data_IF_237127174108
#
_entry.id   IF_237127174108
#
_cell.length_a   1.000
_cell.length_b   1.000
_cell.length_c   1.000
_cell.angle_alpha   90.00
_cell.angle_beta   90.00
_cell.angle_gamma   90.00
#
_symmetry.space_group_name_H-M   'P 1'
#
loop_
_entity.id
_entity.type
_entity.pdbx_description
1 polymer ?
#
# COMPACT_ATOMS: atom_id res chain seq x y z
N UNK A 1 2.03 -7.68 -10.91
CA UNK A 1 1.87 -6.29 -11.28
C UNK A 1 2.67 -5.39 -9.92
N UNK A 2 3.61 -4.77 -9.69
CA UNK A 2 3.98 -4.40 -8.42
C UNK A 2 3.63 -2.28 -8.98
N UNK A 3 3.54 -1.73 -7.69
CA UNK A 3 3.36 -0.38 -8.23
C UNK A 3 4.36 0.65 -8.29
N UNK A 4 4.26 1.44 -9.24
CA UNK A 4 5.68 1.98 -9.53
C UNK A 4 6.09 2.93 -8.46
N UNK A 5 5.06 3.53 -7.57
CA UNK A 5 5.51 4.12 -6.31
C UNK A 5 4.81 3.94 -5.26
N UNK A 6 5.07 4.49 -4.00
CA UNK A 6 4.29 4.07 -2.90
C UNK A 6 3.18 5.19 -2.73
N UNK A 7 3.42 6.15 -3.49
CA UNK A 7 2.26 7.30 -3.55
C UNK A 7 0.56 6.70 -3.58
N UNK A 8 -0.17 7.19 -2.84
CA UNK A 8 -1.66 6.87 -3.28
C UNK A 8 -2.51 8.24 -3.24
N UNK A 9 -3.70 8.08 -3.45
CA UNK A 9 -4.89 8.81 -3.60
C UNK A 9 -6.14 8.32 -2.81
N UNK A 10 -6.87 9.02 -2.02
CA UNK A 10 -7.90 9.11 -2.14
C UNK A 10 -8.94 9.37 -3.38
N UNK A 11 -9.68 8.22 -4.11
CA UNK A 11 -10.47 8.88 -5.07
C UNK A 11 -12.01 8.92 -4.37
N UNK A 12 -12.76 9.62 -5.61
CA UNK A 12 -13.73 10.12 -5.25
C UNK A 12 -14.78 9.51 -4.62
N UNK A 13 -15.58 9.79 -3.41
CA UNK A 13 -16.23 8.80 -2.58
C UNK A 13 -17.92 9.02 -3.14
N UNK A 14 -18.02 9.11 -4.46
CA UNK A 14 -19.04 8.81 -5.11
C UNK A 14 -18.98 8.57 -5.92
N UNK A 15 -20.55 7.81 -6.79
CA UNK A 15 -20.23 6.41 -7.57
C UNK A 15 -20.47 7.57 -9.44
N UNK A 16 -20.72 8.53 -9.27
CA UNK A 16 -20.54 9.47 -10.66
C UNK A 16 -18.98 9.23 -11.17
N UNK A 17 -18.19 8.90 -10.17
CA UNK A 17 -16.36 9.34 -10.91
C UNK A 17 -16.17 8.05 -11.47
N UNK A 18 -16.84 6.66 -11.29
CA UNK A 18 -16.19 5.60 -11.74
C UNK A 18 -17.44 5.11 -13.33
N UNK A 19 -18.01 6.53 -14.22
CA UNK A 19 -18.13 5.89 -15.45
C UNK A 19 -17.45 6.48 -16.45
N UNK A 20 -16.99 6.09 -17.37
CA UNK A 20 -15.97 5.63 -18.39
C UNK A 20 -15.82 7.52 -18.65
N UNK A 21 -16.18 8.31 -18.81
CA UNK A 21 -15.57 9.93 -18.89
C UNK A 21 -15.08 10.48 -18.47
N UNK A 22 -15.12 10.10 -17.10
CA UNK A 22 -14.15 10.25 -15.48
C UNK A 22 -13.26 9.51 -15.06
N UNK A 23 -13.16 8.17 -15.59
CA UNK A 23 -12.34 7.24 -16.06
C UNK A 23 -11.07 7.85 -16.95
N UNK A 24 -11.60 8.01 -18.28
CA UNK A 24 -10.71 8.33 -19.56
C UNK A 24 -9.99 9.84 -18.66
N UNK A 25 -10.13 10.91 -18.03
CA UNK A 25 -10.11 11.96 -17.47
C UNK A 25 -9.50 11.51 -16.50
N UNK A 26 -9.36 11.26 -15.36
CA UNK A 26 -8.58 11.08 -14.27
C UNK A 26 -7.83 10.04 -13.90
N UNK A 27 -7.84 8.98 -15.07
CA UNK A 27 -6.76 7.67 -14.92
C UNK A 27 -5.61 8.05 -15.47
N UNK A 28 -5.46 8.82 -16.47
CA UNK A 28 -4.03 8.90 -17.23
C UNK A 28 -3.60 10.24 -16.47
N UNK A 29 -4.57 11.21 -15.41
CA UNK A 29 -3.78 12.26 -14.76
C UNK A 29 -3.40 11.78 -13.55
N UNK A 30 -3.64 10.61 -13.03
CA UNK A 30 -3.02 10.17 -11.94
C UNK A 30 -1.67 8.90 -12.35
N UNK A 31 -1.85 8.56 -13.17
CA UNK A 31 -0.84 7.94 -13.42
C UNK A 31 0.65 9.03 -13.76
N UNK A 32 0.33 10.00 -14.69
CA UNK A 32 1.02 11.19 -14.41
C UNK A 32 1.57 12.07 -13.25
N UNK A 33 0.85 11.45 -12.69
CA UNK A 33 1.52 11.80 -10.72
C UNK A 33 2.08 10.81 -10.26
N UNK A 34 2.77 9.58 -10.91
CA UNK A 34 3.45 8.68 -10.69
C UNK A 34 2.46 7.65 -9.51
N UNK A 35 0.86 8.38 -9.33
CA UNK A 35 0.10 7.50 -8.26
C UNK A 35 -0.02 6.05 -8.47
N UNK A 36 0.21 5.06 -7.55
CA UNK A 36 -0.13 3.60 -7.59
C UNK A 36 -0.60 2.85 -6.88
N UNK A 37 -1.14 3.67 -5.97
CA UNK A 37 -2.38 3.43 -5.33
C UNK A 37 -3.79 4.17 -4.93
N UNK A 38 -4.73 3.96 -5.42
CA UNK A 38 -6.05 4.56 -4.97
C UNK A 38 -6.91 3.55 -3.97
N UNK A 39 -7.44 4.21 -3.28
CA UNK A 39 -8.55 4.47 -1.73
C UNK A 39 -9.84 4.15 -2.36
N UNK A 40 -10.70 3.22 -2.53
CA UNK A 40 -11.79 3.38 -3.01
C UNK A 40 -12.34 3.12 -1.78
N UNK A 41 -13.43 4.44 -1.04
CA UNK A 41 -14.33 4.29 -0.21
C UNK A 41 -15.36 4.12 -0.81
N UNK A 42 -16.37 3.07 0.12
CA UNK A 42 -17.75 2.51 0.03
C UNK A 42 -18.40 2.42 1.23
N UNK A 43 -19.57 2.86 1.21
CA UNK A 43 -20.16 2.89 2.25
C UNK A 43 -21.33 1.89 2.31
N UNK A 44 -21.86 1.41 1.34
CA UNK A 44 -22.78 0.10 0.92
C UNK A 44 -21.90 -1.01 0.45
N UNK A 45 -22.52 -2.30 0.82
CA UNK A 45 -21.83 -3.74 -0.25
C UNK A 45 -22.57 -3.56 -1.52
N UNK A 46 -22.19 -2.13 -2.52
CA UNK A 46 -22.62 -2.27 -3.77
C UNK A 46 -21.33 -1.95 -4.32
N UNK A 47 -20.87 -3.05 -5.80
CA UNK A 47 -19.84 -3.31 -6.12
C UNK A 47 -19.24 -1.64 -7.37
N UNK A 48 -18.34 -1.36 -6.89
CA UNK A 48 -17.35 -0.64 -8.11
C UNK A 48 -17.26 -1.56 -9.35
N UNK A 49 -17.85 -0.72 -10.46
CA UNK A 49 -17.97 -1.27 -11.96
C UNK A 49 -16.35 -1.84 -12.22
N UNK A 50 -16.81 -3.07 -12.89
CA UNK A 50 -15.98 -3.78 -13.16
C UNK A 50 -14.42 -3.03 -14.05
N UNK A 51 -15.26 -2.42 -15.07
CA UNK A 51 -14.68 -1.67 -15.96
C UNK A 51 -13.27 -0.75 -15.57
N UNK A 52 -14.20 -0.27 -14.31
CA UNK A 52 -12.99 0.63 -13.35
C UNK A 52 -11.71 0.18 -12.94
N UNK A 53 -12.43 -0.98 -11.89
CA UNK A 53 -11.50 -1.68 -11.30
C UNK A 53 -9.67 -2.41 -12.38
N UNK A 54 -10.87 -2.61 -13.80
CA UNK A 54 -9.43 -3.69 -14.46
C UNK A 54 -9.10 -2.69 -15.71
N UNK A 55 -9.20 -0.99 -15.32
CA UNK A 55 -8.59 0.07 -15.54
C UNK A 55 -7.62 0.14 -14.97
N UNK A 56 -7.63 0.32 -13.57
CA UNK A 56 -6.56 0.71 -12.36
C UNK A 56 -5.74 -0.07 -12.77
N UNK A 57 -6.06 -1.92 -12.71
CA UNK A 57 -5.02 -2.92 -12.60
C UNK A 57 -4.05 -2.75 -13.84
N UNK A 58 -4.88 -2.67 -15.32
CA UNK A 58 -4.04 -2.37 -16.50
C UNK A 58 -2.95 -1.46 -16.31
N UNK A 59 -3.01 0.33 -15.50
CA UNK A 59 -2.32 1.31 -15.40
C UNK A 59 -1.87 1.07 -14.44
N UNK A 60 -1.36 -0.22 -13.43
CA UNK A 60 -0.54 -0.55 -12.08
C UNK A 60 -0.89 0.30 -11.21
N UNK A 61 -2.53 0.50 -11.35
CA UNK A 61 -2.60 1.46 -9.71
C UNK A 61 -3.66 0.30 -9.03
N UNK A 62 -2.84 0.26 -8.00
CA UNK A 62 -3.45 -0.68 -6.81
C UNK A 62 -4.71 -0.41 -5.97
N UNK A 63 -5.67 -1.04 -6.40
CA UNK A 63 -7.14 -0.17 -5.46
C UNK A 63 -6.77 -1.09 -3.99
N UNK A 64 -7.32 0.01 -3.03
CA UNK A 64 -7.67 -0.59 -1.62
C UNK A 64 -9.55 -0.23 -1.25
N UNK A 65 -9.91 -1.26 -1.40
CA UNK A 65 -11.52 -1.63 -0.99
C UNK A 65 -11.46 -0.74 0.59
N UNK A 66 -11.89 0.27 0.83
CA UNK A 66 -12.24 0.63 2.10
C UNK A 66 -13.91 0.63 2.56
N UNK A 67 -14.07 -0.82 3.42
CA UNK A 67 -15.65 -0.83 4.02
C UNK A 67 -15.92 -0.27 5.41
N UNK A 68 -15.90 0.98 5.55
CA UNK A 68 -16.38 1.54 6.63
C UNK A 68 -17.63 1.35 7.57
N UNK A 69 -18.64 1.28 6.87
CA UNK A 69 -20.22 1.30 6.89
C UNK A 69 -20.33 -0.73 7.39
N UNK A 70 -19.50 -1.60 7.63
CA UNK A 70 -19.83 -2.60 7.99
C UNK A 70 -20.94 -2.97 9.19
N UNK A 71 -21.45 -3.75 9.38
CA UNK A 71 -22.30 -4.03 10.65
C UNK A 71 -21.94 -4.06 11.68
N UNK A 72 -21.80 -3.50 12.53
CA UNK A 72 -21.37 -3.65 14.18
C UNK A 72 -22.06 -4.04 15.21
N UNK A 73 -23.02 -4.51 14.69
CA UNK A 73 -24.17 -5.49 15.64
C UNK A 73 -23.80 -6.81 15.63
N UNK A 74 -23.50 -7.37 14.30
CA UNK A 74 -23.48 -8.63 14.49
C UNK A 74 -22.19 -9.15 14.27
N UNK A 75 -21.36 -10.21 14.40
CA UNK A 75 -19.94 -11.03 14.48
C UNK A 75 -20.42 -11.78 13.01
N UNK A 76 -21.55 -11.99 12.72
CA UNK A 76 -21.47 -12.77 11.18
C UNK A 76 -22.19 -12.00 9.89
N UNK A 77 -20.92 -11.99 9.12
CA UNK A 77 -21.08 -11.13 7.61
C UNK A 77 -22.34 -11.39 7.36
N UNK A 78 -23.05 -10.51 6.38
CA UNK A 78 -24.26 -10.35 5.47
C UNK A 78 -23.70 -11.64 3.95
N UNK A 79 -24.73 -12.45 3.81
CA UNK A 79 -24.19 -12.96 2.64
C UNK A 79 -23.66 -11.90 0.96
N UNK A 80 -24.34 -10.90 0.93
CA UNK A 80 -23.73 -9.77 0.14
C UNK A 80 -22.37 -10.05 0.37
N UNK A 81 -22.17 -9.83 1.50
CA UNK A 81 -20.66 -9.21 1.50
C UNK A 81 -19.71 -10.27 1.23
N UNK A 82 -20.22 -11.35 1.51
CA UNK A 82 -19.38 -12.62 0.85
C UNK A 82 -19.68 -12.84 -0.55
N UNK A 83 -20.49 -12.39 -1.53
CA UNK A 83 -20.57 -12.40 -3.04
C UNK A 83 -19.91 -10.97 -3.04
N UNK A 84 -19.84 -9.97 -2.54
CA UNK A 84 -19.08 -8.91 -3.05
C UNK A 84 -17.68 -9.01 -3.17
N UNK A 85 -17.24 -9.99 -1.96
CA UNK A 85 -15.93 -9.93 -1.63
C UNK A 85 -15.49 -10.74 -2.84
N UNK A 86 -15.86 -12.11 -3.30
CA UNK A 86 -15.80 -13.05 -4.19
C UNK A 86 -15.38 -12.16 -5.62
N UNK A 87 -16.74 -11.45 -5.74
CA UNK A 87 -16.71 -11.01 -7.24
C UNK A 87 -15.41 -9.85 -7.13
N UNK A 88 -15.01 -9.23 -6.24
CA UNK A 88 -13.75 -8.28 -6.12
C UNK A 88 -12.55 -9.17 -6.15
N UNK A 89 -12.42 -10.37 -5.72
CA UNK A 89 -10.99 -11.55 -6.29
C UNK A 89 -11.18 -11.71 -7.39
N UNK A 90 -12.22 -12.11 -8.07
CA UNK A 90 -11.91 -12.14 -9.36
C UNK A 90 -12.18 -11.16 -10.38
N UNK A 91 -12.15 -9.89 -9.81
CA UNK A 91 -11.48 -8.57 -10.72
C UNK A 91 -10.36 -8.45 -10.30
N UNK A 92 -9.03 -8.77 -9.49
CA UNK A 92 -7.80 -9.20 -9.24
C UNK A 92 -7.83 -8.35 -8.50
N UNK A 93 -9.14 -7.81 -6.68
CA UNK A 93 -8.46 -7.08 -5.85
C UNK A 93 -7.77 -7.78 -4.64
N UNK A 94 -6.47 -7.34 -4.07
CA UNK A 94 -6.26 -7.75 -3.35
C UNK A 94 -6.30 -7.45 -2.18
N UNK A 95 -6.78 -6.24 -1.63
CA UNK A 95 -7.12 -4.90 -0.13
C UNK A 95 -8.11 -4.67 0.06
N UNK A 96 -8.44 -5.45 1.26
CA UNK A 96 -10.21 -4.70 1.55
C UNK A 96 -9.83 -4.35 3.08
N UNK A 97 -9.96 -2.65 3.39
CA UNK A 97 -9.70 -2.53 4.73
C UNK A 97 -11.13 -2.56 5.30
N UNK A 98 -11.46 -3.62 7.01
CA UNK A 98 -12.67 -3.81 7.26
C UNK A 98 -12.60 -2.73 8.78
N UNK A 99 -14.07 -1.70 8.55
CA UNK A 99 -14.56 -0.92 9.74
C UNK A 99 -13.50 0.00 9.69
N UNK A 100 -13.50 1.17 10.49
CA UNK A 100 -12.61 2.43 10.75
C UNK A 100 -13.11 2.87 12.13
N UNK A 101 -11.90 3.10 12.52
CA UNK A 101 -11.77 3.57 14.46
C UNK A 101 -12.74 3.03 15.30
N UNK A 102 -12.46 1.86 15.89
CA UNK A 102 -13.10 1.26 16.12
C UNK A 102 -12.61 1.71 18.06
N UNK A 103 -11.85 2.49 18.03
CA UNK A 103 -10.82 2.62 19.12
C UNK A 103 -11.37 3.99 19.30
N UNK A 104 -12.77 4.59 18.74
CA UNK A 104 -13.70 5.72 18.87
C UNK A 104 -14.83 5.44 19.82
N UNK A 105 -15.45 6.32 20.48
CA UNK A 105 -16.93 6.42 20.27
C UNK A 105 -18.04 6.30 19.56
N UNK A 106 -17.84 6.62 18.42
CA UNK A 106 -18.63 7.20 17.43
C UNK A 106 -19.05 5.56 16.89
N UNK A 107 -17.79 4.27 16.95
CA UNK A 107 -18.04 3.23 16.51
C UNK A 107 -18.96 2.22 17.21
N UNK A 108 -19.57 2.60 18.58
CA UNK A 108 -19.96 1.83 19.42
C UNK A 108 -21.48 2.51 19.68
N UNK A 109 -22.44 1.45 20.16
CA UNK A 109 -23.36 1.88 21.18
C UNK A 109 -22.82 2.64 22.48
N UNK A 110 -23.40 3.28 23.33
CA UNK A 110 -23.26 3.66 24.29
C UNK A 110 -23.04 2.65 25.52
N UNK A 111 -23.51 1.37 25.30
CA UNK A 111 -23.49 0.38 26.10
C UNK A 111 -22.11 -0.26 26.52
N UNK A 112 -21.79 -0.65 25.27
CA UNK A 112 -20.91 -1.26 24.61
C UNK A 112 -19.60 -0.52 24.93
N UNK A 113 -19.71 0.79 24.61
CA UNK A 113 -18.64 1.36 25.05
C UNK A 113 -17.99 1.68 26.21
N UNK A 114 -19.08 1.78 27.25
CA UNK A 114 -18.75 1.81 28.52
C UNK A 114 -18.51 0.16 29.77
N UNK A 115 -18.09 -0.85 28.49
CA UNK A 115 -17.60 -1.68 28.73
C UNK A 115 -15.99 -1.84 29.07
N UNK A 116 -15.47 -2.01 30.23
CA UNK A 116 -13.89 -2.20 30.14
C UNK A 116 -13.11 -2.82 29.11
N UNK A 117 -13.97 -3.53 28.55
CA UNK A 117 -12.76 -4.16 27.17
C UNK A 117 -13.87 -4.10 25.99
N UNK A 118 -13.06 -2.67 25.39
CA UNK A 118 -13.72 -2.94 23.52
C UNK A 118 -12.95 -3.54 22.84
N UNK A 119 -11.50 -4.06 23.02
CA UNK A 119 -10.79 -4.41 22.19
C UNK A 119 -11.49 -5.71 21.60
N UNK A 120 -11.89 -6.81 23.22
CA UNK A 120 -11.38 -8.34 22.56
C UNK A 120 -13.63 -8.73 21.97
N UNK A 121 -14.30 -7.93 22.04
CA UNK A 121 -15.50 -7.40 21.25
C UNK A 121 -15.32 -7.30 20.05
N UNK A 122 -13.90 -6.01 19.86
CA UNK A 122 -13.84 -5.43 18.04
C UNK A 122 -13.06 -7.00 17.45
N UNK A 123 -12.71 -8.05 17.94
CA UNK A 123 -11.85 -8.89 17.72
C UNK A 123 -12.78 -9.76 17.44
N UNK A 124 -13.53 -10.00 18.21
CA UNK A 124 -14.53 -11.22 17.57
C UNK A 124 -15.68 -10.93 16.79
N UNK A 125 -16.10 -9.59 16.57
CA UNK A 125 -16.41 -8.89 15.20
C UNK A 125 -15.41 -8.64 13.81
N UNK A 126 -14.20 -8.30 13.92
CA UNK A 126 -13.22 -8.71 13.03
C UNK A 126 -13.38 -9.84 12.31
N UNK A 127 -12.80 -10.87 12.99
CA UNK A 127 -12.63 -11.84 12.96
C UNK A 127 -13.32 -12.71 11.74
N UNK A 128 -14.79 -13.01 11.89
CA UNK A 128 -15.15 -13.49 10.73
C UNK A 128 -15.27 -12.61 9.09
N UNK A 129 -15.47 -11.52 9.65
CA UNK A 129 -15.19 -11.12 7.93
C UNK A 129 -13.81 -11.04 7.47
N UNK A 130 -12.64 -11.03 8.05
CA UNK A 130 -11.28 -11.42 7.33
C UNK A 130 -11.19 -12.64 7.29
N UNK A 131 -12.00 -14.02 7.89
CA UNK A 131 -11.93 -15.27 7.52
C UNK A 131 -12.48 -15.33 5.59
N UNK A 132 -13.71 -14.63 5.44
CA UNK A 132 -14.16 -14.31 4.30
C UNK A 132 -13.63 -13.91 3.31
N UNK A 133 -12.47 -12.90 3.52
CA UNK A 133 -11.57 -12.52 2.94
C UNK A 133 -10.16 -13.57 2.27
N UNK A 134 -10.12 -14.15 2.92
CA UNK A 134 -8.84 -14.84 3.24
C UNK A 134 -9.50 -15.76 2.28
N UNK A 135 -10.38 -16.45 2.70
CA UNK A 135 -11.41 -17.56 2.31
C UNK A 135 -10.92 -17.19 0.43
N UNK A 136 -11.48 -16.08 0.02
CA UNK A 136 -10.74 -15.44 -0.98
C UNK A 136 -9.58 -14.31 -2.03
N UNK A 137 -8.48 -15.32 -1.01
CA UNK A 137 -7.32 -14.83 -1.19
C UNK A 137 -6.80 -13.37 -1.07
N UNK A 138 -8.21 -12.42 -0.66
CA UNK A 138 -8.02 -10.92 -0.56
C UNK A 138 -7.17 -10.64 0.83
N UNK A 139 -6.20 -9.87 0.94
CA UNK A 139 -5.42 -9.69 2.41
C UNK A 139 -6.25 -8.44 3.27
N UNK A 140 -6.97 -9.17 4.51
CA UNK A 140 -7.22 -8.18 5.47
C UNK A 140 -6.58 -7.04 5.83
N UNK A 141 -6.96 -5.21 5.68
CA UNK A 141 -6.55 -4.58 6.44
C UNK A 141 -7.03 -4.31 7.74
N UNK A 142 -6.61 -4.07 8.58
CA UNK A 142 -7.11 -3.40 10.22
C UNK A 142 -7.28 -1.91 10.02
N UNK A 143 -8.94 -1.72 10.69
CA UNK A 143 -8.72 -0.44 10.55
C UNK A 143 -7.88 0.40 11.24
N UNK A 144 -8.01 1.64 10.36
CA UNK A 144 -7.30 3.05 10.87
C UNK A 144 -7.98 3.41 12.21
N UNK A 145 -7.26 3.38 13.54
CA UNK A 145 -7.73 3.95 14.35
C UNK A 145 -7.29 5.74 14.51
N UNK A 146 -8.42 5.60 15.31
CA UNK A 146 -8.18 7.35 15.94
C UNK A 146 -7.06 7.58 16.79
N UNK A 147 -6.19 8.27 15.96
CA UNK A 147 -5.12 8.68 16.55
C UNK A 147 -4.99 9.66 17.85
N UNK A 148 -4.56 9.20 18.84
CA UNK A 148 -4.13 9.69 19.71
C UNK A 148 -5.36 10.58 21.11
N UNK A 149 -6.80 9.85 20.38
CA UNK A 149 -7.97 9.98 20.83
C UNK A 149 -8.69 9.17 21.53
N UNK A 150 -9.93 9.03 22.23
CA UNK A 150 -10.61 7.71 22.32
C UNK A 150 -9.87 6.72 23.20
N UNK A 151 -10.47 5.80 22.94
CA UNK A 151 -8.92 4.50 23.36
C UNK A 151 -7.75 4.63 22.64
N UNK A 152 -6.88 5.27 23.26
CA UNK A 152 -5.48 5.14 22.81
C UNK A 152 -5.06 4.22 21.75
N UNK A 153 -4.37 4.74 20.45
CA UNK A 153 -4.81 3.74 19.64
C UNK A 153 -3.42 2.80 19.87
N UNK A 154 -2.48 3.12 19.96
CA UNK A 154 -0.92 2.56 20.19
C UNK A 154 -1.38 1.09 21.33
N UNK A 155 -2.56 1.73 22.14
CA UNK A 155 -2.69 1.02 23.27
C UNK A 155 -3.55 -0.13 22.67
N UNK A 156 -4.71 0.18 22.19
CA UNK A 156 -5.58 -0.35 21.36
C UNK A 156 -5.16 -1.33 20.77
N UNK A 157 -4.32 -0.79 19.53
CA UNK A 157 -3.83 -1.70 18.88
C UNK A 157 -2.40 -2.78 19.27
N UNK A 158 -1.98 -2.74 20.41
CA UNK A 158 -1.11 -3.64 21.13
C UNK A 158 -2.28 -4.67 21.55
N UNK A 159 -3.04 -4.20 22.22
CA UNK A 159 -4.23 -5.30 23.03
C UNK A 159 -4.61 -5.76 21.48
N UNK A 160 -5.19 -5.76 20.47
CA UNK A 160 -5.80 -6.31 19.33
C UNK A 160 -4.68 -7.58 18.65
N UNK A 161 -3.47 -7.13 18.52
CA UNK A 161 -2.20 -7.90 18.39
C UNK A 161 -2.10 -8.81 19.32
N UNK A 162 -1.96 -8.52 20.31
CA UNK A 162 -1.87 -9.76 21.96
C UNK A 162 -3.12 -10.65 21.53
N UNK A 163 -4.42 -10.09 21.66
CA UNK A 163 -5.05 -11.05 21.13
C UNK A 163 -5.20 -12.20 20.15
N UNK A 164 -4.94 -11.48 18.97
CA UNK A 164 -4.59 -12.50 18.07
C UNK A 164 -3.81 -13.83 18.29
N UNK A 165 -2.78 -13.07 18.61
CA UNK A 165 -1.55 -13.76 19.33
C UNK A 165 -1.82 -14.80 20.29
N UNK A 166 -2.45 -14.69 21.24
CA UNK A 166 -3.29 -15.27 22.13
C UNK A 166 -4.17 -16.63 21.94
N UNK A 167 -5.05 -15.92 20.66
CA UNK A 167 -6.05 -16.75 19.99
C UNK A 167 -5.80 -17.75 19.02
N UNK A 168 -4.46 -17.86 18.78
CA UNK A 168 -3.37 -18.23 17.43
C UNK A 168 -4.42 -18.35 16.31
N UNK A 169 -4.79 -17.13 16.04
CA UNK A 169 -5.12 -16.88 14.31
C UNK A 169 -3.95 -16.52 13.47
N UNK A 170 -3.26 -17.69 13.96
CA UNK A 170 -2.19 -17.00 12.54
C UNK A 170 -1.79 -17.40 11.50
N UNK A 171 -2.95 -17.94 10.64
CA UNK A 171 -3.43 -17.71 9.09
C UNK A 171 -3.87 -16.08 9.31
N UNK A 172 -4.61 -15.38 10.18
CA UNK A 172 -4.21 -13.84 9.81
C UNK A 172 -3.41 -13.00 10.29
N UNK A 173 -2.76 -13.32 11.36
CA UNK A 173 -0.90 -12.39 11.70
C UNK A 173 -0.48 -12.62 10.44
N UNK A 174 -0.47 -13.96 9.57
CA UNK A 174 0.33 -14.08 8.55
C UNK A 174 0.25 -13.13 7.02
N UNK A 175 -1.07 -13.17 6.92
CA UNK A 175 -1.96 -12.17 5.99
C UNK A 175 -2.36 -10.89 6.20
N UNK A 176 -2.24 -10.12 7.36
CA UNK A 176 -2.90 -9.12 8.45
C UNK A 176 -1.96 -8.11 7.49
N UNK A 177 -2.58 -7.08 7.08
CA UNK A 177 -1.54 -5.68 6.95
C UNK A 177 -2.46 -4.43 7.92
N UNK A 178 -1.71 -3.86 8.45
CA UNK A 178 -2.04 -2.60 9.33
C UNK A 178 -2.54 -1.38 8.51
N UNK A 179 -3.58 -0.41 9.15
CA UNK A 179 -3.50 1.01 8.40
C UNK A 179 -3.56 1.78 9.03
N UNK A 180 -3.00 3.27 9.55
CA UNK A 180 -2.90 4.05 10.28
C UNK A 180 -3.22 5.69 9.75
N UNK A 181 -4.25 6.32 10.16
CA UNK A 181 -4.20 7.86 9.68
C UNK A 181 -2.94 8.76 9.98
N UNK A 182 -2.50 9.08 9.31
CA UNK A 182 -0.94 10.13 9.45
C UNK A 182 -1.43 11.74 9.72
N UNK A 183 -1.31 12.10 10.48
CA UNK A 183 -1.33 13.75 10.82
C UNK A 183 -0.31 14.56 9.96
N UNK A 184 -0.02 14.80 9.08
CA UNK A 184 0.29 15.78 8.48
C UNK A 184 0.37 17.04 8.59
N UNK A 185 -0.67 17.53 8.94
CA UNK A 185 -1.44 19.04 9.01
C UNK A 185 -1.44 19.30 10.47
N UNK A 186 -0.28 18.82 11.36
CA UNK A 186 -0.80 19.45 12.79
C UNK A 186 0.36 20.91 12.71
N UNK A 187 0.04 21.91 13.12
CA UNK A 187 1.20 23.12 13.11
C UNK A 187 1.91 22.69 14.46
N UNK A 188 1.68 21.94 15.69
CA UNK A 188 2.28 21.56 16.58
C UNK A 188 3.49 20.75 16.33
N UNK A 189 3.60 20.19 15.22
CA UNK A 189 4.02 19.17 15.14
C UNK A 189 4.92 19.19 13.96
N UNK A 190 6.40 18.81 13.73
CA UNK A 190 6.80 18.96 12.46
C UNK A 190 7.05 18.01 12.09
N UNK A 191 6.86 17.50 10.24
CA UNK A 191 6.84 16.30 9.83
C UNK A 191 7.66 15.08 10.10
N UNK A 192 9.40 15.46 10.71
CA UNK A 192 10.02 14.67 11.29
C UNK A 192 9.71 13.99 12.89
N UNK A 193 8.56 14.49 13.16
CA UNK A 193 7.89 13.97 14.72
C UNK A 193 7.37 12.64 14.78
N UNK A 194 7.63 12.33 15.89
CA UNK A 194 7.80 10.71 15.94
C UNK A 194 8.71 10.07 15.17
N UNK A 195 9.51 10.41 15.06
CA UNK A 195 10.48 9.28 14.13
C UNK A 195 11.79 8.56 14.84
N UNK A 196 11.71 7.31 14.71
CA UNK A 196 12.00 6.12 15.34
C UNK A 196 11.59 5.85 16.55
N UNK A 197 10.23 5.85 16.18
CA UNK A 197 9.21 4.83 16.96
C UNK A 197 9.29 4.80 18.58
N UNK A 198 8.33 4.46 19.61
CA UNK A 198 8.63 4.04 21.00
C UNK A 198 9.98 3.91 21.27
N UNK A 199 10.63 3.30 20.49
CA UNK A 199 12.43 2.79 20.88
C UNK A 199 12.84 4.03 21.25
N UNK A 200 12.72 5.36 20.24
CA UNK A 200 13.68 6.30 20.32
C UNK A 200 12.81 7.59 21.47
N UNK A 201 11.51 7.15 21.61
CA UNK A 201 10.86 7.96 22.40
C UNK A 201 9.94 7.03 23.83
N UNK A 202 10.70 6.37 24.38
CA UNK A 202 10.49 5.37 25.98
C UNK A 202 9.26 5.85 26.55
N UNK A 203 9.50 7.28 27.07
CA UNK A 203 9.10 7.75 27.82
C UNK A 203 7.26 8.17 27.62
N UNK A 204 7.40 7.94 26.17
CA UNK A 204 5.70 8.48 25.52
C UNK A 204 4.71 7.31 26.24
N UNK A 205 3.62 8.60 26.70
CA UNK A 205 2.58 7.82 27.03
C UNK A 205 1.27 8.17 27.04
N UNK A 206 -0.06 7.49 27.01
CA UNK A 206 -1.10 7.97 26.43
C UNK A 206 -1.66 8.92 27.46
N UNK A 207 -2.25 10.27 26.80
CA UNK A 207 -2.36 11.20 27.13
C UNK A 207 -1.88 11.93 28.24
N UNK A 208 -0.53 11.95 28.09
CA UNK A 208 0.42 12.60 28.78
C UNK A 208 1.23 13.54 27.88
N UNK A 209 1.55 14.85 27.58
CA UNK A 209 2.59 15.93 27.09
C UNK A 209 3.55 15.71 27.62
N UNK A 210 4.47 15.83 27.29
CA UNK A 210 6.30 15.41 27.96
C UNK A 210 6.85 16.68 26.87
N UNK A 211 7.81 17.99 27.45
CA UNK A 211 7.88 18.27 25.78
C UNK A 211 9.15 17.59 25.52
N UNK A 212 9.71 16.99 26.28
CA UNK A 212 11.14 15.73 25.98
C UNK A 212 10.86 14.98 25.31
N UNK A 213 9.27 14.03 24.84
CA UNK A 213 8.76 13.39 24.15
C UNK A 213 8.23 13.92 22.92
N UNK A 214 8.26 12.80 21.89
CA UNK A 214 7.54 12.24 20.91
C UNK A 214 6.68 11.97 20.89
N UNK A 215 5.91 11.70 20.30
CA UNK A 215 4.54 10.63 19.98
C UNK A 215 4.20 10.45 18.40
N UNK A 216 3.41 9.23 18.17
CA UNK A 216 2.75 8.90 16.78
C UNK A 216 2.73 9.57 16.53
N UNK A 217 1.83 10.96 16.63
CA UNK A 217 0.99 11.86 15.92
C UNK A 217 1.88 12.72 14.51
N UNK A 218 2.23 11.43 13.80
CA UNK A 218 3.26 12.41 12.10
C UNK A 218 2.92 11.47 11.55
N UNK A 219 3.95 11.35 10.91
CA UNK A 219 4.38 10.77 9.36
C UNK A 219 4.97 9.84 9.46
N UNK A 220 5.87 9.59 10.87
CA UNK A 220 6.64 8.33 11.21
C UNK A 220 5.71 7.41 12.07
N UNK A 221 4.22 7.41 12.23
CA UNK A 221 3.66 6.59 12.90
C UNK A 221 3.78 4.74 12.43
N UNK A 222 3.93 4.91 11.27
CA UNK A 222 4.59 3.57 10.96
C UNK A 222 5.57 2.69 11.95
N UNK A 223 6.20 3.51 12.52
CA UNK A 223 7.55 2.47 13.43
C UNK A 223 7.07 2.57 14.87
N UNK A 224 6.46 3.18 15.41
CA UNK A 224 5.32 3.11 16.42
C UNK A 224 4.04 1.86 16.01
N UNK A 225 3.90 1.43 14.90
CA UNK A 225 3.01 0.41 15.14
C UNK A 225 3.92 -0.94 14.28
N UNK A 226 5.38 -0.79 14.00
CA UNK A 226 6.11 -1.65 13.66
C UNK A 226 6.62 -2.03 15.12
N UNK A 227 7.25 -1.54 15.92
CA UNK A 227 7.37 -1.70 17.02
C UNK A 227 6.37 -2.24 17.97
N UNK A 228 5.10 -2.17 17.82
CA UNK A 228 4.32 -2.90 18.41
C UNK A 228 4.59 -4.61 17.94
N UNK A 229 3.92 -4.40 16.34
CA UNK A 229 3.90 -5.68 15.54
C UNK A 229 5.43 -6.41 16.21
N UNK A 230 6.48 -5.69 16.04
CA UNK A 230 7.49 -6.75 16.60
C UNK A 230 7.56 -7.33 17.97
N UNK A 231 7.18 -6.32 18.54
CA UNK A 231 7.49 -7.18 19.93
C UNK A 231 6.13 -8.09 20.20
N UNK A 232 5.06 -7.96 19.68
CA UNK A 232 3.73 -8.98 19.76
C UNK A 232 4.07 -10.15 18.99
N UNK A 233 4.35 -10.43 17.99
CA UNK A 233 4.54 -11.09 16.82
C UNK A 233 5.77 -11.73 16.55
N UNK A 234 7.20 -10.82 16.78
CA UNK A 234 8.75 -11.13 16.58
C UNK A 234 8.44 -10.68 14.70
N UNK A 235 8.09 -10.47 14.05
CA UNK A 235 7.94 -9.88 12.82
C UNK A 235 7.49 -8.28 12.68
N UNK A 236 7.77 -7.65 11.49
CA UNK A 236 7.06 -6.47 10.83
C UNK A 236 5.77 -6.94 10.54
N UNK A 237 4.72 -6.20 10.46
CA UNK A 237 3.46 -6.23 9.31
C UNK A 237 3.74 -4.63 8.29
N UNK A 238 2.98 -5.72 6.95
CA UNK A 238 2.80 -4.42 6.55
C UNK A 238 1.93 -3.81 6.57
N UNK A 239 2.12 -2.30 6.50
CA UNK A 239 1.25 -1.02 6.80
C UNK A 239 0.84 0.05 5.45
N UNK A 240 -0.49 0.34 5.18
CA UNK A 240 -1.16 1.55 4.36
C UNK A 240 -1.40 2.78 5.52
N UNK A 241 -0.61 4.18 5.14
CA UNK A 241 -0.81 4.94 5.73
C UNK A 241 -1.51 5.56 4.79
N UNK A 242 -2.51 6.19 5.70
CA UNK A 242 -3.66 6.94 4.85
C UNK A 242 -3.73 8.52 5.61
N UNK A 243 -3.87 9.59 4.68
CA UNK A 243 -4.53 10.66 5.30
C UNK A 243 -5.84 10.51 5.73
N UNK A 244 -6.05 11.57 6.80
CA UNK A 244 -7.36 11.43 7.52
C UNK A 244 -8.65 12.28 7.04
N UNK A 245 -9.61 11.73 6.11
CA UNK A 245 -10.84 12.28 5.51
C UNK A 245 -11.71 13.02 6.53
N UNK A 246 -11.32 12.99 7.58
CA UNK A 246 -12.55 13.49 8.84
C UNK A 246 -11.64 15.12 8.87
N UNK A 247 -10.19 14.47 9.26
CA UNK A 247 -9.62 15.36 9.75
C UNK A 247 -9.08 16.47 8.67
N UNK A 248 -9.69 18.16 9.21
CA UNK A 248 -9.47 19.06 8.12
C UNK A 248 -7.91 20.07 9.17
N UNK A 249 -7.19 20.10 7.76
CA UNK A 249 -6.24 20.98 8.38
C UNK A 249 -6.30 22.22 8.92
N UNK A 250 -6.09 22.68 10.87
CA UNK A 250 -6.67 24.13 11.23
C UNK A 250 -5.35 24.83 11.21
N UNK A 251 -5.83 26.47 11.42
CA UNK A 251 -4.55 26.97 11.99
C UNK A 251 -2.93 26.73 11.20
N UNK A 252 -3.07 26.34 9.85
CA UNK A 252 -2.17 26.62 8.54
C UNK A 252 -2.76 26.99 7.18
N UNK A 253 -1.68 28.23 6.61
CA UNK A 253 -2.06 28.91 5.74
C UNK A 253 -1.72 27.70 4.19
N UNK A 254 -2.59 27.64 3.09
CA UNK A 254 -3.08 26.73 2.15
C UNK A 254 -1.49 26.26 1.63
N UNK A 255 -0.45 27.35 1.51
CA UNK A 255 0.93 27.20 1.33
C UNK A 255 1.41 26.38 2.38
N UNK A 256 1.24 26.09 3.01
CA UNK A 256 2.17 25.54 4.51
C UNK A 256 1.72 23.86 4.14
N UNK A 257 0.17 23.94 3.87
CA UNK A 257 -0.39 22.64 4.12
C UNK A 257 0.39 22.12 2.15
N UNK A 258 0.47 22.60 1.35
CA UNK A 258 0.92 22.69 0.40
C UNK A 258 2.09 21.81 0.22
N UNK A 259 3.30 23.03 1.08
CA UNK A 259 4.20 22.66 1.47
C UNK A 259 4.77 21.01 1.66
N UNK A 260 3.98 21.06 3.04
CA UNK A 260 4.07 19.53 3.93
C UNK A 260 3.64 18.51 3.09
N UNK A 261 2.48 18.68 2.27
CA UNK A 261 2.37 17.52 1.48
C UNK A 261 3.17 16.90 1.05
N UNK A 262 4.14 18.29 -0.36
CA UNK A 262 5.58 17.62 -0.92
C UNK A 262 6.40 17.30 -0.12
N UNK A 263 6.63 17.78 1.22
CA UNK A 263 8.03 17.35 1.91
C UNK A 263 7.60 15.79 2.24
N UNK A 264 6.42 15.60 2.43
CA UNK A 264 6.00 13.85 2.79
C UNK A 264 6.58 13.21 1.11
N UNK A 265 6.01 13.59 0.06
CA UNK A 265 5.75 13.16 -1.03
C UNK A 265 7.43 13.28 -1.05
N UNK A 266 8.21 14.04 -1.32
CA UNK A 266 9.64 13.83 -1.40
C UNK A 266 10.62 13.03 -0.69
N UNK A 267 10.03 12.73 0.66
CA UNK A 267 10.79 11.62 1.48
C UNK A 267 10.33 10.39 1.22
N UNK A 268 8.96 10.01 0.29
CA UNK A 268 8.24 8.85 0.23
C UNK A 268 8.74 8.16 -0.76
N UNK A 269 9.18 8.99 -2.08
CA UNK A 269 9.72 8.93 -3.34
C UNK A 269 11.32 8.63 -3.09
N UNK A 270 12.18 9.35 -2.82
CA UNK A 270 13.69 9.70 -1.93
C UNK A 270 14.34 7.71 -2.46
N UNK A 271 15.07 7.82 -3.57
CA UNK A 271 15.45 6.45 -3.43
C UNK A 271 16.56 6.33 -2.41
N UNK A 272 16.39 5.40 -1.34
CA UNK A 272 17.40 4.92 -0.32
C UNK A 272 16.28 5.08 0.95
N UNK A 273 15.55 4.01 0.89
CA UNK A 273 14.51 4.05 2.99
C UNK A 273 15.72 4.08 3.68
N UNK A 274 16.88 4.01 3.56
CA UNK A 274 17.71 3.93 4.59
C UNK A 274 18.52 4.84 5.02
N UNK A 275 18.44 6.23 4.04
CA UNK A 275 19.07 7.37 4.49
C UNK A 275 18.43 8.84 5.12
N UNK A 276 19.27 9.12 6.26
CA UNK A 276 18.60 10.55 6.62
C UNK A 276 18.95 11.64 5.43
N UNK A 277 17.69 12.17 5.08
CA UNK A 277 17.78 12.58 4.25
C UNK A 277 17.39 14.95 4.97
N UNK A 278 17.89 15.45 3.80
CA UNK A 278 17.91 17.25 4.44
C UNK A 278 16.55 17.33 3.14
N UNK A 279 15.56 18.06 4.22
CA UNK A 279 14.84 18.61 3.17
C UNK A 279 14.36 20.11 3.60
N UNK A 280 14.33 21.42 2.80
CA UNK A 280 14.58 22.50 3.27
C UNK A 280 14.90 22.69 4.76
N UNK A 281 16.18 22.71 5.27
CA UNK A 281 16.68 22.35 6.45
C UNK A 281 16.15 21.57 7.78
N UNK A 282 15.16 20.25 7.32
CA UNK A 282 14.29 20.11 8.13
C UNK A 282 15.31 18.01 7.76
N UNK A 283 15.71 17.28 8.69
CA UNK A 283 16.16 16.02 8.51
C UNK A 283 14.91 15.65 8.60
N UNK A 284 14.80 14.36 7.90
CA UNK A 284 13.70 13.18 7.63
C UNK A 284 14.67 12.37 8.22
N UNK A 285 14.06 11.13 9.10
CA UNK A 285 14.63 9.47 8.91
C UNK A 285 14.24 8.64 7.99
N UNK A 286 14.74 7.44 7.64
CA UNK A 286 14.22 6.53 7.11
C UNK A 286 12.70 6.43 7.61
N UNK A 287 11.82 6.40 6.67
CA UNK A 287 10.85 5.90 6.37
C UNK A 287 10.66 4.20 6.88
N UNK A 288 9.70 3.94 7.40
CA UNK A 288 9.25 2.03 7.31
C UNK A 288 9.40 1.62 6.65
N UNK A 289 10.08 0.76 5.93
CA UNK A 289 10.25 -0.16 4.79
C UNK A 289 8.85 -0.75 4.58
N UNK A 290 8.46 -1.13 5.68
CA UNK A 290 6.93 -2.01 5.46
C UNK A 290 5.86 -1.22 5.02
N UNK A 291 5.88 0.28 4.74
CA UNK A 291 5.00 1.23 4.41
C UNK A 291 4.61 0.44 2.87
N UNK A 292 3.06 -0.02 2.23
CA UNK A 292 3.11 -0.52 1.41
C UNK A 292 2.55 1.38 0.36
N UNK A 293 1.49 1.87 1.00
CA UNK A 293 1.42 3.01 0.35
C UNK A 293 1.23 3.71 1.86
N UNK A 294 1.73 5.66 0.83
CA UNK A 294 0.93 6.92 1.81
C UNK A 294 0.64 7.48 0.91
N UNK A 295 -1.29 7.35 1.29
CA UNK A 295 -2.56 8.20 0.54
C UNK A 295 -2.54 9.42 0.89
N UNK A 296 -3.29 10.30 0.41
CA UNK A 296 -3.76 11.86 0.53
C UNK A 296 -4.89 11.72 -0.28
N UNK A 297 -5.74 13.06 0.89
CA UNK A 297 -7.00 13.22 0.07
C UNK A 297 -6.79 14.71 -0.93
N UNK A 298 -6.43 14.28 -1.84
CA UNK A 298 -5.62 15.51 -2.81
C UNK A 298 -6.65 15.22 -4.04
N UNK A 299 -7.70 14.34 -4.30
CA UNK A 299 -8.86 14.59 -5.13
C UNK A 299 -10.01 15.84 -4.43
N UNK A 300 -10.77 16.67 -4.78
CA UNK A 300 -11.64 17.01 -4.50
C UNK A 300 -13.08 16.51 -4.23
N UNK A 301 -13.81 17.08 -2.72
CA UNK A 301 -14.66 16.00 -2.51
C UNK A 301 -16.18 17.28 -2.36
N UNK A 302 -17.04 17.11 -3.33
CA UNK A 302 -18.03 17.73 -3.07
C UNK A 302 -17.74 19.45 -3.68
N UNK A 303 -18.95 19.83 -4.37
CA UNK A 303 -19.25 21.05 -4.33
C UNK A 303 -18.32 22.76 -3.91
N UNK A 304 -17.30 22.21 -3.01
CA UNK A 304 -16.98 23.29 -2.11
C UNK A 304 -15.79 23.89 -2.39
N UNK A 305 -15.32 25.03 -2.99
CA UNK A 305 -14.18 25.38 -3.38
C UNK A 305 -13.12 25.16 -2.46
N UNK A 306 -13.30 24.92 -1.52
CA UNK A 306 -12.67 25.33 0.19
C UNK A 306 -11.61 24.20 0.99
N UNK A 307 -11.76 23.03 0.09
CA UNK A 307 -10.32 22.10 1.13
C UNK A 307 -9.31 22.14 0.61
N UNK A 308 -8.30 23.02 1.62
CA UNK A 308 -7.24 23.25 1.67
C UNK A 308 -6.40 21.89 0.85
N UNK A 309 -6.71 21.04 1.38
CA UNK A 309 -5.65 19.88 0.70
C UNK A 309 -5.72 19.65 -0.94
N UNK A 310 -7.06 20.28 -1.21
CA UNK A 310 -7.05 19.91 -2.69
C UNK A 310 -5.95 19.95 -3.64
N UNK A 311 -5.26 19.50 -4.22
CA UNK A 311 -4.57 18.92 -6.20
C UNK A 311 -5.48 19.74 -6.67
N UNK A 312 -6.57 19.46 -6.92
CA UNK A 312 -7.55 20.09 -8.23
C UNK A 312 -8.46 20.71 -7.78
N UNK A 313 -8.81 21.96 -8.39
CA UNK A 313 -10.00 22.29 -8.37
C UNK A 313 -11.14 21.86 -8.93
N UNK A 314 -12.46 22.18 -8.60
CA UNK A 314 -13.71 21.42 -8.97
C UNK A 314 -14.13 20.81 -10.20
N UNK A 315 -13.51 22.02 -11.28
CA UNK A 315 -13.15 22.13 -12.77
C UNK A 315 -12.06 21.25 -13.20
N UNK A 316 -11.64 20.23 -12.43
CA UNK A 316 -10.04 19.36 -12.44
C UNK A 316 -9.07 20.25 -12.87
N UNK A 317 -8.42 21.53 -12.93
CA UNK A 317 -7.59 22.47 -13.14
C UNK A 317 -6.16 22.08 -12.12
N UNK A 318 -4.89 21.66 -12.33
CA UNK A 318 -4.31 20.90 -11.24
C UNK A 318 -3.77 22.88 -10.41
N UNK A 319 -3.64 22.46 -9.03
CA UNK A 319 -3.23 23.26 -8.43
C UNK A 319 -1.71 23.54 -8.18
N UNK A 320 -0.96 24.46 -7.90
CA UNK A 320 0.89 24.62 -8.25
C UNK A 320 1.23 23.22 -7.38
N UNK A 321 1.06 22.97 -6.40
CA UNK A 321 1.80 21.53 -5.56
C UNK A 321 1.50 20.55 -7.11
N UNK A 322 0.42 20.11 -7.42
CA UNK A 322 0.42 19.07 -8.67
C UNK A 322 2.06 19.44 -9.87
N UNK A 323 1.97 20.59 -9.86
CA UNK A 323 2.63 20.84 -11.29
C UNK A 323 4.06 20.86 -10.19
N UNK A 324 4.61 21.16 -9.45
CA UNK A 324 5.40 21.11 -8.17
C UNK A 324 5.94 19.24 -8.28
N UNK A 325 4.77 18.58 -8.21
CA UNK A 325 4.90 17.06 -8.19
C UNK A 325 5.52 16.61 -9.31
N UNK A 326 4.65 16.90 -10.37
CA UNK A 326 5.40 16.45 -11.95
C UNK A 326 6.60 16.54 -12.05
N UNK A 327 7.32 18.11 -11.36
CA UNK A 327 8.24 18.52 -11.81
C UNK A 327 9.56 17.99 -10.74
N UNK A 328 8.86 17.08 -9.57
CA UNK A 328 9.80 15.99 -9.26
C UNK A 328 10.15 14.87 -9.58
N UNK A 329 8.79 14.45 -10.20
CA UNK A 329 8.61 13.00 -10.67
C UNK A 329 9.58 13.52 -11.94
N UNK A 330 9.27 13.94 -12.69
CA UNK A 330 10.09 14.26 -14.16
C UNK A 330 11.44 13.83 -14.38
N UNK A 331 12.49 14.39 -13.36
CA UNK A 331 14.01 14.10 -13.49
C UNK A 331 14.02 12.90 -12.49
N UNK A 332 13.21 12.47 -11.63
CA UNK A 332 13.20 11.31 -11.06
C UNK A 332 13.01 10.21 -11.18
N UNK A 333 12.04 10.17 -12.64
CA UNK A 333 11.70 8.93 -13.22
C UNK A 333 12.30 8.72 -14.29
N UNK A 334 12.88 9.53 -14.80
CA UNK A 334 13.54 9.38 -15.92
C UNK A 334 15.27 8.95 -14.88
N UNK A 335 15.55 9.47 -14.26
CA UNK A 335 16.88 8.81 -13.49
C UNK A 335 16.34 7.48 -12.91
N UNK A 336 15.37 7.37 -12.43
CA UNK A 336 15.22 5.86 -11.71
C UNK A 336 14.45 4.93 -13.21
N UNK A 337 14.22 5.26 -14.57
CA UNK A 337 13.92 4.64 -15.64
C UNK A 337 15.35 4.74 -16.13
N UNK A 338 16.44 4.99 -15.66
CA UNK A 338 17.92 5.29 -15.72
C UNK A 338 18.73 4.11 -14.81
N UNK A 339 17.66 2.87 -14.24
CA UNK A 339 18.47 1.67 -13.33
C UNK A 339 18.96 0.90 -14.71
N UNK A 340 17.79 0.50 -15.40
CA UNK A 340 18.07 -0.83 -16.26
C UNK A 340 19.29 -0.46 -17.25
N UNK A 341 20.11 -0.83 -17.53
CA UNK A 341 21.04 -0.74 -18.20
C UNK A 341 20.66 -1.74 -19.20
N UNK A 342 19.83 -2.80 -19.29
CA UNK A 342 19.52 -3.87 -19.78
C UNK A 342 17.56 -3.96 -20.00
N UNK A 343 17.46 -3.83 -20.80
CA UNK A 343 15.70 -4.36 -21.39
C UNK A 343 15.68 -5.43 -21.05
N UNK A 344 15.90 -6.76 -21.36
CA UNK A 344 15.50 -8.04 -20.99
C UNK A 344 17.24 -8.62 -20.88
N UNK A 345 17.14 -9.44 -19.75
CA UNK A 345 17.97 -10.45 -18.95
C UNK A 345 17.60 -11.53 -19.05
N UNK A 346 17.71 -12.64 -19.59
CA UNK A 346 17.60 -13.83 -18.91
C UNK A 346 18.20 -14.80 -18.13
N UNK A 347 18.22 -14.95 -17.22
CA UNK A 347 18.88 -15.40 -15.81
C UNK A 347 18.49 -17.15 -15.93
N UNK A 348 20.01 -17.59 -16.25
CA UNK A 348 20.34 -18.86 -16.37
C UNK A 348 20.50 -19.58 -14.99
N UNK A 349 20.34 -20.70 -14.49
CA UNK A 349 21.24 -21.54 -13.51
C UNK A 349 22.07 -21.68 -13.61
N UNK A 350 23.19 -21.65 -12.72
CA UNK A 350 24.46 -22.62 -13.27
C UNK A 350 24.43 -24.41 -12.94
N UNK A 351 24.70 -24.36 -14.81
CA UNK A 351 24.11 -25.82 -15.36
C UNK A 351 25.55 -26.68 -16.18
N UNK A 352 25.56 -27.80 -15.95
CA UNK A 352 26.64 -28.23 -16.77
C UNK A 352 26.93 -27.77 -18.50
N UNK A 353 27.55 -28.28 -18.99
CA UNK A 353 27.89 -27.39 -20.17
C UNK A 353 26.66 -28.36 -21.30
N UNK A 354 25.82 -29.71 -21.03
CA UNK A 354 25.58 -30.44 -22.04
C UNK A 354 23.78 -29.98 -21.30
N UNK A 355 23.87 -29.95 -20.05
CA UNK A 355 21.83 -29.05 -19.93
C UNK A 355 22.16 -27.85 -20.33
N UNK A 356 23.09 -26.90 -19.99
CA UNK A 356 23.23 -25.44 -20.33
C UNK A 356 22.82 -25.78 -21.93
N UNK A 357 23.06 -26.23 -22.93
CA UNK A 357 22.99 -26.35 -24.61
C UNK A 357 21.86 -26.94 -24.29
N UNK A 358 21.32 -27.99 -23.98
CA UNK A 358 20.06 -28.58 -24.17
C UNK A 358 18.44 -27.44 -23.86
N UNK A 359 18.85 -26.64 -22.80
CA UNK A 359 18.04 -25.27 -22.42
C UNK A 359 18.00 -24.40 -23.26
N UNK A 360 19.44 -23.93 -23.71
CA UNK A 360 19.46 -22.37 -25.22
C UNK A 360 18.90 -23.09 -26.18
N UNK A 361 19.19 -24.38 -26.56
CA UNK A 361 18.35 -24.80 -27.75
C UNK A 361 16.92 -24.77 -27.70
N UNK A 362 16.36 -24.79 -26.71
CA UNK A 362 14.90 -24.77 -26.05
C UNK A 362 14.83 -23.62 -26.57
N UNK A 363 15.39 -22.59 -25.60
CA UNK A 363 15.12 -20.79 -25.44
C UNK A 363 15.33 -20.00 -26.84
N UNK A 364 15.99 -21.29 -27.92
CA UNK A 364 16.22 -20.36 -29.24
C UNK A 364 15.44 -19.32 -29.61
N UNK A 365 14.05 -19.61 -29.72
CA UNK A 365 13.17 -18.83 -30.43
C UNK A 365 12.81 -17.50 -29.79
N UNK A 366 12.94 -17.67 -28.39
CA UNK A 366 12.43 -16.37 -27.40
C UNK A 366 14.10 -15.64 -27.59
N UNK A 367 15.15 -16.38 -27.66
CA UNK A 367 16.68 -15.65 -27.58
C UNK A 367 16.69 -14.56 -28.77
N UNK A 368 16.30 -15.81 -30.36
CA UNK A 368 16.25 -14.36 -31.20
C UNK A 368 14.99 -13.35 -31.53
N UNK A 369 13.81 -13.43 -31.01
CA UNK A 369 12.85 -12.79 -30.69
C UNK A 369 13.01 -11.15 -30.01
N UNK A 370 13.86 -11.89 -28.31
CA UNK A 370 13.85 -10.72 -27.72
C UNK A 370 15.04 -9.89 -27.51
N UNK A 371 16.50 -11.15 -27.82
CA UNK A 371 17.67 -10.48 -27.42
C UNK A 371 18.05 -10.49 -26.25
N UNK A 372 18.04 -10.97 -25.38
CA UNK A 372 18.17 -11.14 -24.07
C UNK A 372 19.88 -10.77 -23.58
N UNK A 373 19.98 -10.33 -22.40
CA UNK A 373 21.43 -10.33 -22.44
C UNK A 373 20.92 -11.78 -21.31
N UNK A 374 21.70 -12.81 -21.89
CA UNK A 374 22.26 -13.69 -20.94
C UNK A 374 22.99 -13.56 -19.63
N UNK A 375 22.80 -13.71 -18.49
CA UNK A 375 23.27 -14.05 -17.03
C UNK A 375 22.95 -15.12 -16.69
N UNK A 376 24.12 -15.03 -15.51
CA UNK A 376 23.75 -16.14 -14.45
C UNK A 376 24.24 -16.33 -13.10
N UNK A 377 23.74 -14.57 -12.71
CA UNK A 377 24.16 -14.09 -11.34
C UNK A 377 22.85 -12.93 -10.95
N UNK A 378 22.78 -12.86 -10.48
CA UNK A 378 21.30 -11.86 -9.51
C UNK A 378 22.10 -10.67 -9.72
N UNK A 379 22.76 -10.05 -9.49
CA UNK A 379 23.69 -8.22 -9.58
C UNK A 379 23.44 -8.27 -10.83
N UNK A 380 23.70 -9.08 -12.01
CA UNK A 380 23.13 -8.58 -13.69
C UNK A 380 22.13 -8.63 -13.77
N UNK A 381 21.15 -9.49 -13.38
CA UNK A 381 19.93 -9.66 -13.67
C UNK A 381 19.30 -7.96 -12.90
N UNK A 382 19.58 -7.66 -12.04
CA UNK A 382 19.40 -6.52 -11.26
C UNK A 382 19.48 -4.97 -11.97
N UNK A 383 20.77 -5.02 -13.16
CA UNK A 383 20.85 -4.14 -14.06
C UNK A 383 19.48 -4.01 -15.47
N UNK A 384 18.61 -5.10 -15.00
CA UNK A 384 17.31 -5.45 -16.01
C UNK A 384 16.00 -4.96 -15.63
N UNK A 385 15.68 -4.29 -16.93
CA UNK A 385 14.10 -4.32 -16.65
C UNK A 385 13.10 -5.13 -16.77
N UNK A 386 13.38 -6.24 -17.19
CA UNK A 386 12.68 -7.00 -17.75
C UNK A 386 13.54 -8.67 -17.35
N UNK A 387 13.31 -9.43 -16.01
CA UNK A 387 14.31 -10.88 -15.67
C UNK A 387 13.65 -11.34 -16.56
N UNK A 388 13.72 -12.82 -17.46
CA UNK A 388 13.23 -14.44 -17.80
C UNK A 388 13.80 -15.24 -17.20
N UNK A 389 12.91 -16.01 -16.51
CA UNK A 389 13.39 -17.16 -15.66
C UNK A 389 12.68 -18.36 -16.16
N UNK A 390 13.37 -19.49 -16.54
CA UNK A 390 13.15 -20.76 -17.06
C UNK A 390 12.56 -21.38 -15.93
N UNK A 391 11.28 -22.16 -15.87
CA UNK A 391 10.23 -22.63 -15.02
C UNK A 391 11.02 -23.69 -14.59
N UNK A 392 10.70 -24.21 -13.85
CA UNK A 392 11.49 -25.43 -13.25
C UNK A 392 12.87 -25.28 -12.43
N UNK A 393 13.54 -24.54 -12.85
CA UNK A 393 14.72 -23.95 -12.79
C UNK A 393 15.12 -24.30 -10.81
N UNK A 394 14.39 -23.72 -10.12
CA UNK A 394 14.65 -23.27 -8.82
C UNK A 394 15.45 -22.25 -8.11
N UNK A 395 15.60 -21.30 -9.27
CA UNK A 395 16.75 -20.52 -9.04
C UNK A 395 16.48 -19.40 -7.79
N UNK A 396 14.93 -19.28 -7.90
CA UNK A 396 14.61 -17.86 -6.94
C UNK A 396 13.76 -18.41 -6.07
N UNK A 397 14.18 -17.94 -4.59
CA UNK A 397 13.70 -17.90 -3.09
C UNK A 397 12.40 -16.88 -3.43
N UNK A 398 11.41 -16.98 -2.78
CA UNK A 398 10.72 -15.61 -2.08
C UNK A 398 10.94 -14.06 -1.65
N UNK A 399 12.52 -14.44 -1.36
CA UNK A 399 13.11 -13.39 -1.12
C UNK A 399 13.98 -12.60 -2.00
N UNK A 400 14.32 -12.70 -3.00
CA UNK A 400 15.59 -12.85 -3.83
C UNK A 400 13.54 -12.66 -5.38
N UNK A 401 12.69 -12.85 -5.81
CA UNK A 401 11.98 -12.45 -5.94
C UNK A 401 11.30 -10.98 -5.64
N UNK A 402 11.24 -10.89 -3.83
CA UNK A 402 10.80 -9.42 -3.38
C UNK A 402 11.81 -8.62 -3.74
N UNK A 403 13.51 -9.00 -3.87
CA UNK A 403 14.54 -8.09 -4.40
C UNK A 403 14.13 -7.55 -5.77
N UNK A 404 14.12 -8.24 -6.71
CA UNK A 404 14.41 -8.05 -8.09
C UNK A 404 12.31 -6.86 -7.83
N UNK A 405 11.71 -7.21 -7.31
CA UNK A 405 10.65 -6.19 -7.30
C UNK A 405 10.96 -4.80 -6.50
N UNK A 406 12.08 -5.15 -5.44
CA UNK A 406 12.24 -3.84 -4.98
C UNK A 406 13.32 -2.73 -5.58
N UNK A 407 13.85 -3.48 -6.63
CA UNK A 407 14.74 -2.84 -7.66
C UNK A 407 14.05 -2.61 -9.13
N UNK A 408 12.60 -2.99 -9.03
CA UNK A 408 11.41 -2.42 -10.12
C UNK A 408 11.79 -3.37 -11.20
N UNK A 409 12.59 -4.71 -10.92
CA UNK A 409 12.37 -5.65 -12.29
C UNK A 409 10.75 -6.29 -12.40
N UNK A 410 10.56 -6.32 -13.58
CA UNK A 410 9.76 -7.27 -14.36
C UNK A 410 10.33 -8.57 -14.15
N UNK A 411 9.15 -9.33 -13.42
CA UNK A 411 10.05 -10.46 -13.67
C UNK A 411 8.76 -11.82 -14.77
N UNK A 412 9.48 -12.43 -14.97
CA UNK A 412 8.45 -13.54 -16.32
C UNK A 412 9.14 -14.68 -15.96
N UNK A 413 8.18 -15.61 -16.02
CA UNK A 413 8.51 -17.18 -16.34
C UNK A 413 8.58 -17.71 -18.09
N UNK A 414 9.04 -18.33 -17.98
CA UNK A 414 9.16 -19.12 -19.52
C UNK A 414 9.55 -20.70 -19.43
N UNK A 415 8.73 -21.69 -20.46
CA UNK A 415 8.29 -22.80 -20.24
C UNK A 415 9.18 -23.45 -21.29
N UNK A 416 10.83 -23.84 -20.59
CA UNK A 416 11.76 -24.79 -21.95
C UNK A 416 10.91 -25.64 -23.01
N UNK A 417 9.90 -26.31 -22.07
CA UNK A 417 9.74 -27.98 -22.82
C UNK A 417 8.11 -27.04 -23.88
N UNK A 418 7.74 -26.87 -23.79
CA UNK A 418 6.44 -25.80 -25.34
C UNK A 418 4.95 -26.89 -24.36
N UNK A 419 5.23 -27.53 -23.47
CA UNK A 419 4.13 -28.01 -22.81
C UNK A 419 3.38 -27.71 -22.09
N UNK A 420 2.21 -27.19 -22.09
CA UNK A 420 1.22 -26.03 -21.18
C UNK A 420 0.99 -27.35 -20.01
N UNK A 421 1.37 -27.13 -19.05
CA UNK A 421 0.55 -27.70 -17.57
C UNK A 421 -0.10 -26.27 -16.75
N UNK A 422 -1.12 -26.26 -17.31
CA UNK A 422 -2.43 -25.48 -16.70
C UNK A 422 -1.97 -25.31 -14.68
N UNK A 423 -1.11 -24.35 -14.38
CA UNK A 423 -1.40 -24.34 -13.00
C UNK A 423 0.27 -23.66 -12.11
N UNK A 424 -0.12 -22.53 -11.84
CA UNK A 424 -1.62 -21.41 -10.90
C UNK A 424 -0.69 -20.07 -10.99
N UNK A 425 -1.18 -19.49 -12.32
CA UNK A 425 -1.05 -17.91 -12.33
C UNK A 425 -1.50 -17.41 -14.16
N UNK A 426 -2.84 -16.90 -13.38
CA UNK A 426 -3.64 -16.62 -14.69
C UNK A 426 -2.83 -15.20 -15.13
N UNK A 427 -2.45 -15.82 -15.73
CA UNK A 427 -1.49 -14.94 -17.30
C UNK A 427 -0.67 -16.05 -18.36
N UNK A 428 -1.22 -15.55 -19.47
CA UNK A 428 -0.85 -16.58 -20.36
C UNK A 428 0.38 -16.75 -20.65
N UNK A 429 0.91 -17.82 -20.39
CA UNK A 429 2.47 -18.46 -21.11
C UNK A 429 2.41 -18.12 -22.39
N UNK A 430 3.57 -17.07 -22.94
CA UNK A 430 3.63 -16.66 -23.75
C UNK A 430 4.31 -18.13 -24.54
N UNK A 431 3.76 -18.68 -25.27
CA UNK A 431 3.98 -19.74 -25.86
C UNK A 431 5.23 -19.33 -27.16
N UNK A 432 6.30 -20.01 -27.18
CA UNK A 432 7.12 -20.03 -27.77
C UNK A 432 6.77 -20.80 -28.90
N UNK A 433 6.86 -20.50 -30.36
CA UNK A 433 6.29 -20.71 -31.33
C UNK A 433 7.51 -21.70 -31.92
#
# INVERSE_FOLDING_TARGET
>A
MNPKTKLGLFYFPDDQHYHARERDKWIPELVSLGVSWLVLTKEDLIAIPEPFIQTLLNNCITPIIRMVNLPANTSKPPSEFELLVKTYADWGIQYIQLFDRPNNLSFWDLKSWAGNNLVEPFIDLFLPYAEVLIKYNIRPVFPCLEVARGFWDTAFLRLALESLKRRKHYWLIDTLILSGYVHLYDPSRPLNWGAGGQERWPNSKPYQTSPDSQDQRGLYIADWYQALARATFGKPLPILLLDDPACKPYDLAPAEIQQRTFHAIQRLLHPRSTEVIEIEGTRYEPLAEEILCLSFCGLPANDTDSESRAWYSLSGEPHPLVKKIKAYLGPNIDQNQHQHRIPHALLLPQLDADQLHDLLDKLKPFIIQYQPKITFTLEEAFEAGHVWIPAGSGLITEKEINAFEDHFCVIHTINPDGISIASQTNEPALEVP
#
